data_IF_386331820924
#
_entry.id   IF_386331820924
#
_cell.length_a   1.000
_cell.length_b   1.000
_cell.length_c   1.000
_cell.angle_alpha   90.00
_cell.angle_beta   90.00
_cell.angle_gamma   90.00
#
_symmetry.space_group_name_H-M   'P 1'
#
loop_
_entity.id
_entity.type
_entity.pdbx_description
1 polymer ?
#
# COMPACT_ATOMS: atom_id res chain seq x y z
N UNK A 1 -7.15 17.46 108.37
CA UNK A 1 -6.27 17.09 107.46
C UNK A 1 -7.42 16.26 106.13
N UNK A 2 -8.21 17.01 104.94
CA UNK A 2 -9.49 17.28 104.23
C UNK A 2 -8.47 16.43 103.17
N UNK A 3 -9.18 15.32 102.98
CA UNK A 3 -8.49 14.74 101.33
C UNK A 3 -9.18 14.24 100.67
N UNK A 4 -9.62 15.40 99.68
CA UNK A 4 -10.18 15.51 98.69
C UNK A 4 -10.85 14.33 97.47
N UNK A 5 -11.36 13.28 97.71
CA UNK A 5 -11.61 11.76 96.69
C UNK A 5 -12.11 12.20 95.30
N UNK A 6 -11.83 13.31 94.87
CA UNK A 6 -12.69 13.70 93.27
C UNK A 6 -11.92 13.72 92.19
N UNK A 7 -11.21 12.54 92.16
CA UNK A 7 -10.33 12.59 90.57
C UNK A 7 -10.59 11.21 90.09
N UNK A 8 -12.37 11.02 89.84
CA UNK A 8 -12.34 9.66 89.19
C UNK A 8 -11.88 10.26 87.37
N UNK A 9 -10.57 9.87 86.83
CA UNK A 9 -10.44 9.68 85.67
C UNK A 9 -10.81 9.28 85.16
N UNK A 10 -11.89 9.49 84.31
CA UNK A 10 -12.91 8.71 82.96
C UNK A 10 -11.69 8.08 82.02
N UNK A 11 -11.18 7.21 82.31
CA UNK A 11 -11.08 6.42 81.61
C UNK A 11 -11.58 6.20 80.15
N UNK A 12 -11.72 7.02 79.47
CA UNK A 12 -12.98 6.39 77.66
C UNK A 12 -12.15 5.28 76.75
N UNK A 13 -12.28 4.73 77.13
CA UNK A 13 -12.06 3.14 76.45
C UNK A 13 -12.46 3.18 75.12
N UNK A 14 -11.60 4.00 73.89
CA UNK A 14 -12.56 3.97 72.73
C UNK A 14 -12.28 2.51 72.36
N UNK A 15 -13.28 2.33 71.20
CA UNK A 15 -13.89 0.99 70.92
C UNK A 15 -12.37 0.51 70.10
N UNK A 16 -11.50 -0.40 70.54
CA UNK A 16 -9.90 -0.51 69.29
C UNK A 16 -11.10 -1.23 68.08
N UNK A 17 -11.98 -0.39 67.20
CA UNK A 17 -12.03 -0.95 65.82
C UNK A 17 -10.80 -1.60 65.50
N UNK A 18 -10.93 -3.23 65.65
CA UNK A 18 -9.97 -4.27 65.44
C UNK A 18 -10.57 -4.24 63.88
N UNK A 19 -9.68 -3.65 62.92
CA UNK A 19 -9.31 -3.61 61.22
C UNK A 19 -9.38 -5.23 61.65
N UNK A 20 -10.65 -5.70 60.95
CA UNK A 20 -10.62 -6.62 60.23
C UNK A 20 -9.97 -7.06 59.00
N UNK A 21 -8.75 -7.12 59.21
CA UNK A 21 -8.34 -7.65 58.29
C UNK A 21 -8.68 -8.56 57.00
N UNK A 22 -9.09 -7.94 56.15
CA UNK A 22 -10.18 -8.63 55.02
C UNK A 22 -9.79 -10.09 54.54
N UNK A 23 -10.10 -11.28 55.08
CA UNK A 23 -9.70 -12.41 55.49
C UNK A 23 -9.12 -12.83 53.88
N UNK A 24 -7.80 -13.11 53.66
CA UNK A 24 -7.43 -13.72 52.59
C UNK A 24 -8.74 -13.87 51.46
N UNK A 25 -7.99 -12.96 50.55
CA UNK A 25 -7.96 -13.01 48.63
C UNK A 25 -7.67 -14.59 48.64
N UNK A 26 -8.88 -15.40 47.87
CA UNK A 26 -8.76 -16.55 47.76
C UNK A 26 -7.49 -16.48 46.83
N UNK A 27 -6.36 -16.73 46.98
CA UNK A 27 -5.35 -17.31 45.83
C UNK A 27 -5.94 -18.69 45.31
N UNK A 28 -6.23 -18.14 43.91
CA UNK A 28 -7.10 -19.35 42.91
C UNK A 28 -5.21 -19.70 42.99
N UNK A 29 -5.12 -20.83 44.07
CA UNK A 29 -4.20 -22.29 43.98
C UNK A 29 -4.51 -22.34 42.36
N UNK A 30 -3.65 -22.23 41.66
CA UNK A 30 -3.67 -22.99 39.97
C UNK A 30 -2.93 -23.87 40.39
N UNK A 31 -3.69 -25.10 40.01
CA UNK A 31 -2.81 -26.57 40.23
C UNK A 31 -1.83 -26.70 39.58
N UNK A 32 -0.09 -26.78 40.00
CA UNK A 32 1.28 -26.54 40.26
C UNK A 32 1.92 -25.75 40.46
N UNK A 33 1.46 -24.84 40.99
CA UNK A 33 2.22 -23.74 42.05
C UNK A 33 2.65 -22.68 41.44
N UNK A 34 3.34 -21.89 41.99
CA UNK A 34 3.31 -20.35 41.63
C UNK A 34 4.61 -20.15 40.38
N UNK A 35 5.79 -21.04 41.29
CA UNK A 35 6.50 -20.78 39.97
C UNK A 35 6.14 -21.42 38.86
N UNK A 36 5.41 -22.68 38.25
CA UNK A 36 4.66 -23.35 37.32
C UNK A 36 4.30 -22.24 36.10
N UNK A 37 3.39 -21.50 36.74
CA UNK A 37 3.11 -20.33 36.58
C UNK A 37 3.81 -19.68 36.08
N UNK A 38 4.76 -18.49 36.93
CA UNK A 38 6.05 -17.73 36.24
C UNK A 38 6.63 -17.94 35.21
N UNK A 39 7.51 -19.71 35.15
CA UNK A 39 8.11 -19.98 34.26
C UNK A 39 7.05 -20.38 33.07
N UNK A 40 5.26 -20.63 33.01
CA UNK A 40 4.65 -20.45 31.71
C UNK A 40 4.36 -18.99 31.06
N UNK A 41 4.45 -18.02 32.52
CA UNK A 41 4.35 -16.77 31.75
C UNK A 41 5.65 -15.99 31.25
N UNK A 42 6.91 -16.55 31.64
CA UNK A 42 7.85 -16.28 30.93
C UNK A 42 8.36 -16.46 29.50
N UNK A 43 7.80 -18.28 29.38
CA UNK A 43 7.87 -18.60 27.75
C UNK A 43 6.71 -18.09 27.16
N UNK A 44 5.40 -17.97 27.96
CA UNK A 44 4.45 -17.22 26.96
C UNK A 44 4.56 -15.68 26.49
N UNK A 45 5.67 -14.55 27.28
CA UNK A 45 6.14 -13.24 27.04
C UNK A 45 7.32 -13.80 25.77
N UNK A 46 8.05 -14.84 26.32
CA UNK A 46 9.64 -14.98 24.55
C UNK A 46 8.65 -14.70 23.40
N UNK A 47 7.30 -15.79 23.52
CA UNK A 47 7.16 -16.95 22.45
C UNK A 47 6.22 -15.09 21.55
N UNK A 48 5.41 -14.51 22.68
CA UNK A 48 4.72 -13.52 21.81
C UNK A 48 5.68 -12.41 21.59
N UNK A 49 6.85 -12.05 22.06
CA UNK A 49 8.17 -11.31 21.54
C UNK A 49 8.67 -11.75 20.31
N UNK A 50 8.79 -12.40 20.17
CA UNK A 50 9.36 -13.98 19.09
C UNK A 50 8.16 -13.75 17.97
N UNK A 51 6.91 -13.73 17.98
CA UNK A 51 5.94 -13.47 17.08
C UNK A 51 5.81 -11.97 16.62
N UNK A 52 5.69 -11.08 17.15
CA UNK A 52 6.22 -9.94 17.31
C UNK A 52 7.23 -9.42 16.61
N UNK A 53 8.24 -10.14 16.81
CA UNK A 53 9.51 -10.05 15.97
C UNK A 53 9.31 -10.16 14.23
N UNK A 54 8.75 -11.57 14.49
CA UNK A 54 8.94 -12.51 12.83
C UNK A 54 7.62 -11.25 12.13
N UNK A 55 6.45 -11.06 12.50
CA UNK A 55 5.56 -10.62 12.21
C UNK A 55 6.11 -8.48 11.39
N UNK A 56 7.02 -7.86 12.46
CA UNK A 56 7.87 -6.89 12.13
C UNK A 56 8.96 -7.14 10.88
N UNK A 57 9.58 -8.00 11.13
CA UNK A 57 10.12 -8.84 9.85
C UNK A 57 9.80 -8.97 8.45
N UNK A 58 8.24 -9.62 8.53
CA UNK A 58 7.28 -10.13 7.58
C UNK A 58 7.22 -8.72 6.79
N UNK A 59 6.39 -7.77 7.56
CA UNK A 59 6.24 -6.37 7.50
C UNK A 59 7.47 -5.52 6.64
N UNK A 60 8.37 -5.59 7.00
CA UNK A 60 9.55 -4.79 6.30
C UNK A 60 9.60 -5.66 4.82
N UNK A 61 9.88 -6.93 4.48
CA UNK A 61 9.95 -8.01 4.18
C UNK A 61 8.95 -7.30 2.60
N UNK A 62 7.82 -7.47 2.89
CA UNK A 62 6.70 -7.08 1.83
C UNK A 62 6.60 -5.79 1.57
N UNK A 63 7.37 -4.60 2.20
CA UNK A 63 6.83 -3.12 1.51
C UNK A 63 8.28 -3.14 0.80
N UNK A 64 9.46 -4.13 0.62
CA UNK A 64 10.76 -3.78 0.12
C UNK A 64 9.89 -4.66 -1.50
N UNK A 65 9.24 -5.84 -1.27
CA UNK A 65 8.56 -6.23 -2.72
C UNK A 65 7.59 -5.48 -3.21
N UNK A 66 6.66 -4.83 -2.58
CA UNK A 66 5.94 -3.92 -3.45
C UNK A 66 6.09 -2.86 -3.53
N UNK A 67 7.38 -2.31 -3.37
CA UNK A 67 7.63 -1.48 -4.18
C UNK A 67 8.78 -1.69 -5.47
N UNK A 68 9.16 -2.69 -5.43
CA UNK A 68 9.97 -3.27 -6.51
C UNK A 68 8.73 -3.99 -7.89
N UNK A 69 7.67 -4.16 -7.15
CA UNK A 69 6.30 -4.57 -7.98
C UNK A 69 5.39 -3.49 -8.62
N UNK A 70 5.52 -2.12 -7.96
CA UNK A 70 4.95 -0.87 -8.07
C UNK A 70 5.97 0.15 -9.45
N UNK A 71 7.43 -0.19 -9.15
CA UNK A 71 8.13 0.38 -9.89
C UNK A 71 8.37 -0.65 -11.36
N UNK A 72 7.96 -1.73 -11.21
CA UNK A 72 7.66 -2.70 -12.79
C UNK A 72 6.53 -2.54 -13.22
N UNK A 73 5.28 -1.82 -12.69
CA UNK A 73 3.73 -2.21 -13.12
C UNK A 73 3.99 -0.70 -13.44
N UNK A 74 4.81 0.57 -13.36
CA UNK A 74 5.05 1.78 -13.64
C UNK A 74 5.69 1.72 -15.27
N UNK A 75 6.79 0.85 -15.49
CA UNK A 75 7.81 0.12 -16.31
C UNK A 75 6.97 -0.03 -17.55
N UNK A 76 5.91 -1.09 -16.92
CA UNK A 76 5.02 -1.87 -17.91
C UNK A 76 3.79 -0.57 -18.82
N UNK A 77 3.63 0.27 -17.96
CA UNK A 77 2.48 0.99 -18.23
C UNK A 77 3.31 2.51 -19.24
N UNK A 78 4.45 2.62 -18.56
CA UNK A 78 5.03 3.11 -19.94
C UNK A 78 5.64 2.79 -21.49
N UNK A 79 5.49 1.32 -21.50
CA UNK A 79 6.13 0.83 -22.61
C UNK A 79 4.94 0.40 -22.87
N UNK A 80 3.59 0.26 -22.48
CA UNK A 80 2.17 0.12 -23.38
C UNK A 80 1.93 1.33 -23.72
N UNK A 81 2.07 2.91 -23.27
CA UNK A 81 1.83 4.07 -23.68
C UNK A 81 2.72 4.33 -24.72
N UNK A 82 4.08 3.65 -24.92
CA UNK A 82 4.89 3.57 -26.05
C UNK A 82 4.54 3.12 -27.10
N UNK A 83 4.16 1.81 -27.03
CA UNK A 83 3.74 0.82 -28.27
C UNK A 83 2.53 1.45 -28.63
N UNK A 84 1.40 2.49 -27.94
CA UNK A 84 0.23 2.84 -28.69
C UNK A 84 0.67 3.81 -29.43
N UNK A 85 1.48 4.94 -29.07
CA UNK A 85 2.30 5.85 -29.43
C UNK A 85 2.70 5.54 -31.20
N UNK A 86 3.68 4.35 -30.87
CA UNK A 86 4.43 3.93 -32.32
C UNK A 86 3.47 3.47 -33.19
N UNK A 87 2.25 2.73 -32.89
CA UNK A 87 1.28 2.00 -33.68
C UNK A 87 0.68 2.94 -34.00
N UNK A 88 0.00 4.12 -33.65
CA UNK A 88 -0.23 5.27 -33.79
C UNK A 88 0.77 5.95 -35.15
N UNK A 89 1.46 6.02 -34.44
CA UNK A 89 2.11 7.07 -35.27
C UNK A 89 2.52 5.80 -36.94
N UNK A 90 3.13 4.66 -36.87
CA UNK A 90 3.34 3.83 -37.91
C UNK A 90 2.30 4.00 -38.77
N UNK A 91 0.69 4.00 -37.96
CA UNK A 91 -0.33 3.39 -38.93
C UNK A 91 -0.61 4.97 -39.76
N UNK A 92 -0.03 6.13 -39.45
CA UNK A 92 -0.01 7.99 -39.74
C UNK A 92 0.85 7.74 -41.19
N UNK A 93 1.66 6.76 -40.30
CA UNK A 93 2.96 7.33 -41.92
C UNK A 93 2.67 5.79 -42.95
N UNK A 94 1.79 4.99 -42.61
CA UNK A 94 1.30 3.99 -43.67
C UNK A 94 0.02 4.61 -44.38
N UNK A 95 -0.65 5.20 -43.89
CA UNK A 95 -1.67 5.85 -44.48
C UNK A 95 -1.54 6.07 -45.60
N UNK A 96 -2.18 6.28 -47.14
CA UNK A 96 -1.66 6.14 -48.64
C UNK A 96 -1.58 7.55 -48.76
N UNK A 97 -2.36 8.71 -48.03
CA UNK A 97 -2.34 9.96 -48.09
C UNK A 97 -0.75 11.01 -48.22
N UNK A 98 -0.20 10.20 -46.68
CA UNK A 98 1.32 10.69 -46.11
C UNK A 98 2.31 9.84 -47.07
N UNK A 99 2.11 8.87 -47.20
CA UNK A 99 2.86 8.05 -48.85
C UNK A 99 2.76 8.91 -50.04
N UNK A 100 1.91 9.47 -50.20
CA UNK A 100 1.56 10.06 -51.56
C UNK A 100 2.13 11.45 -51.24
N UNK A 101 1.76 12.48 -50.33
CA UNK A 101 2.50 13.33 -49.87
C UNK A 101 4.29 13.21 -49.79
N UNK A 102 4.42 12.48 -49.12
CA UNK A 102 6.20 12.38 -48.57
C UNK A 102 6.64 11.76 -50.37
N UNK A 103 6.14 10.82 -50.60
CA UNK A 103 6.78 10.45 -52.26
C UNK A 103 6.99 11.81 -53.20
N UNK A 104 5.63 12.42 -53.23
CA UNK A 104 5.79 13.88 -54.09
C UNK A 104 6.76 14.94 -53.49
N UNK A 105 7.08 15.14 -52.19
CA UNK A 105 8.50 15.62 -51.55
C UNK A 105 9.15 15.28 -51.98
N UNK A 106 9.79 14.25 -52.09
CA UNK A 106 11.18 12.96 -51.69
C UNK A 106 11.27 13.09 -53.38
N UNK A 107 10.67 12.47 -54.67
CA UNK A 107 10.61 12.74 -55.87
C UNK A 107 10.27 13.69 -56.15
N UNK A 108 10.45 15.05 -56.12
CA UNK A 108 10.09 16.29 -56.40
C UNK A 108 9.12 16.03 -57.69
N UNK A 109 8.21 14.93 -57.17
CA UNK A 109 6.79 14.90 -58.36
C UNK A 109 5.89 15.77 -57.76
N UNK A 110 5.81 16.71 -58.63
CA UNK A 110 5.00 17.45 -58.54
C UNK A 110 3.16 16.21 -58.33
N UNK A 111 2.34 17.15 -56.85
CA UNK A 111 1.15 16.40 -56.99
C UNK A 111 0.28 16.64 -57.80
N UNK A 112 -0.25 15.40 -59.38
CA UNK A 112 -0.84 16.25 -60.11
C UNK A 112 -2.54 17.03 -59.41
N UNK A 113 -2.66 17.73 -60.00
CA UNK A 113 -4.07 18.99 -59.48
C UNK A 113 -5.38 18.01 -60.33
N UNK A 114 -6.40 17.95 -59.77
CA UNK A 114 -7.30 16.91 -60.08
C UNK A 114 -7.66 17.20 -61.50
N UNK A 115 -7.55 18.21 -62.08
CA UNK A 115 -7.77 18.69 -63.01
C UNK A 115 -6.13 18.41 -64.84
N UNK A 116 -5.60 17.99 -64.23
CA UNK A 116 -4.09 17.22 -64.87
C UNK A 116 -4.14 15.76 -65.13
N UNK A 117 -5.14 15.08 -64.97
CA UNK A 117 -5.05 13.40 -65.05
C UNK A 117 -5.46 13.66 -66.75
N UNK A 118 -4.51 14.05 -67.51
CA UNK A 118 -4.92 13.56 -69.22
C UNK A 118 -5.20 12.19 -69.83
N UNK A 119 -6.40 11.87 -69.90
CA UNK A 119 -6.42 10.72 -70.43
C UNK A 119 -5.99 10.23 -72.05
N UNK A 120 -5.56 9.45 -72.76
CA UNK A 120 -4.94 9.39 -74.21
C UNK A 120 -6.14 8.99 -74.92
N UNK A 121 -6.85 9.89 -75.39
CA UNK A 121 -8.30 9.03 -76.61
C UNK A 121 -7.24 8.33 -77.65
N UNK A 122 -7.78 7.41 -77.74
CA UNK A 122 -7.19 6.78 -79.37
C UNK A 122 -7.35 7.24 -80.31
N UNK A 123 -8.87 7.63 -80.09
CA UNK A 123 -9.57 7.76 -81.65
C UNK A 123 -9.87 9.21 -82.19
N UNK A 124 -9.59 10.19 -80.82
CA UNK A 124 -8.77 11.64 -81.21
C UNK A 124 -7.29 11.73 -81.31
N UNK A 125 -6.85 10.84 -81.29
CA UNK A 125 -5.73 11.15 -81.14
C UNK A 125 -4.89 12.30 -80.39
N UNK A 126 -5.49 12.30 -79.07
CA UNK A 126 -5.62 13.72 -77.90
C UNK A 126 -5.59 13.11 -76.54
N UNK A 127 -5.21 14.14 -75.71
CA UNK A 127 -5.10 13.64 -74.33
C UNK A 127 -6.27 14.87 -73.76
N UNK A 128 -7.12 14.22 -73.78
CA UNK A 128 -8.24 14.44 -72.91
C UNK A 128 -8.47 15.07 -71.30
N UNK A 129 -8.81 15.75 -70.51
CA UNK A 129 -8.82 15.67 -69.21
C UNK A 129 -10.19 15.39 -68.44
N UNK A 130 -9.88 14.15 -67.59
CA UNK A 130 -10.82 13.68 -66.87
C UNK A 130 -12.15 14.40 -66.48
#
# INVERSE_FOLDING_TARGET
MLMNYSAQTFINRMPRFVVQRSGSRKVITLPGGKQLWIAVGRFALGLFLAMIFVQLLSGLYCKGIQEKVAVKERYQKELDEQHIKLRAQRATLLMPQHIEKMAGSLLSLYVPEKSQVHRYNKKKNRFETL
#
